data_IF_446945939549
#
_entry.id   IF_446945939549
#
_cell.length_a   1.000
_cell.length_b   1.000
_cell.length_c   1.000
_cell.angle_alpha   90.00
_cell.angle_beta   90.00
_cell.angle_gamma   90.00
#
_symmetry.space_group_name_H-M   'P 1'
#
loop_
_entity.id
_entity.type
_entity.pdbx_description
1 polymer ?
#
# COMPACT_ATOMS: atom_id res chain seq x y z
N UNK A 1 28.76 -9.54 -8.43
CA UNK A 1 26.90 -9.76 -8.95
C UNK A 1 26.06 -9.13 -7.84
N UNK A 2 25.02 -8.35 -8.58
CA UNK A 2 23.92 -7.82 -7.24
C UNK A 2 23.16 -8.94 -7.66
N UNK A 3 23.00 -9.55 -6.19
CA UNK A 3 22.30 -10.59 -6.21
C UNK A 3 20.37 -9.97 -5.87
N UNK A 4 19.45 -10.28 -7.71
CA UNK A 4 18.45 -9.84 -6.87
C UNK A 4 17.35 -10.45 -6.45
N UNK A 5 16.93 -9.81 -5.24
CA UNK A 5 16.47 -10.33 -4.46
C UNK A 5 14.58 -10.07 -4.98
N UNK A 6 13.71 -11.16 -5.30
CA UNK A 6 12.23 -11.10 -5.59
C UNK A 6 11.63 -11.49 -4.45
N UNK A 7 10.89 -10.65 -3.85
CA UNK A 7 10.21 -10.53 -2.43
C UNK A 7 8.54 -10.72 -2.76
N UNK A 8 8.03 -11.77 -2.64
CA UNK A 8 6.64 -12.10 -2.56
C UNK A 8 5.67 -11.68 -1.67
N UNK A 9 4.65 -11.36 -1.55
CA UNK A 9 3.68 -10.51 -0.20
C UNK A 9 2.20 -11.19 -0.82
N UNK A 10 2.04 -11.28 0.79
CA UNK A 10 0.45 -12.09 0.63
C UNK A 10 -0.87 -11.29 0.76
N UNK A 11 -1.50 -11.10 0.23
CA UNK A 11 -3.08 -10.61 -0.05
C UNK A 11 -3.06 -10.33 1.93
N UNK A 12 -3.47 -9.47 2.22
CA UNK A 12 -3.67 -8.91 3.51
C UNK A 12 -5.16 -8.72 3.86
N UNK A 13 -5.78 -8.34 4.84
CA UNK A 13 -6.71 -8.30 5.07
C UNK A 13 -6.94 -6.78 5.03
N UNK A 14 -6.80 -5.83 5.11
CA UNK A 14 -6.87 -4.26 5.01
C UNK A 14 -6.63 -4.16 3.17
N UNK A 15 -6.07 -4.91 2.59
CA UNK A 15 -5.66 -4.83 0.94
C UNK A 15 -7.42 -4.96 0.82
N UNK A 16 -8.11 -6.07 1.38
CA UNK A 16 -9.42 -5.91 0.52
C UNK A 16 -10.23 -5.62 1.58
N UNK A 17 -10.29 -4.45 2.63
CA UNK A 17 -10.93 -3.60 3.28
C UNK A 17 -11.10 -2.72 2.24
N UNK A 18 -10.15 -2.34 1.53
CA UNK A 18 -9.74 -1.07 0.70
C UNK A 18 -10.17 -1.11 -0.48
N UNK A 19 -10.11 -2.33 -1.40
CA UNK A 19 -10.95 -2.73 -2.31
C UNK A 19 -12.72 -2.58 -2.30
N UNK A 20 -13.02 -3.49 -1.26
CA UNK A 20 -14.71 -3.14 -1.00
C UNK A 20 -15.12 -1.94 -0.69
N UNK A 21 -14.24 -1.46 0.28
CA UNK A 21 -14.98 0.08 0.82
C UNK A 21 -14.87 1.13 -0.30
N UNK A 22 -13.90 0.94 -1.26
CA UNK A 22 -13.41 1.74 -2.25
C UNK A 22 -14.55 1.28 -3.50
N UNK A 23 -14.90 -0.06 -3.67
CA UNK A 23 -15.96 -0.42 -4.41
C UNK A 23 -17.55 0.24 -4.79
N UNK A 24 -18.03 -0.21 -5.60
CA UNK A 24 -19.16 0.64 -6.15
C UNK A 24 -20.62 0.22 -5.09
N UNK A 25 -20.12 -0.43 -3.99
CA UNK A 25 -21.22 -0.78 -3.25
C UNK A 25 -21.08 0.02 -2.14
N UNK A 26 -20.29 0.30 -1.53
CA UNK A 26 -20.02 1.09 -0.27
C UNK A 26 -19.41 2.29 -0.79
N UNK A 27 -18.57 3.11 -2.10
CA UNK A 27 -17.96 4.03 -2.20
C UNK A 27 -17.92 5.14 -1.55
N UNK A 28 -16.88 4.90 -0.71
CA UNK A 28 -16.36 5.55 0.91
C UNK A 28 -14.96 6.05 -0.27
N UNK A 29 -14.27 7.65 0.22
CA UNK A 29 -13.58 7.85 -0.44
C UNK A 29 -11.92 7.39 0.24
N UNK A 30 -11.27 7.27 -0.71
CA UNK A 30 -9.58 6.57 -0.15
C UNK A 30 -8.98 7.09 1.16
N UNK A 31 -9.34 8.74 1.17
CA UNK A 31 -9.12 9.55 2.77
C UNK A 31 -10.08 8.73 3.71
N UNK A 32 -11.25 8.75 3.54
CA UNK A 32 -11.80 8.33 4.64
C UNK A 32 -11.28 6.42 4.98
N UNK A 33 -11.47 5.72 4.38
CA UNK A 33 -11.06 4.47 4.45
C UNK A 33 -9.66 4.59 5.19
N UNK A 34 -8.59 5.11 4.75
CA UNK A 34 -7.12 5.44 4.97
C UNK A 34 -7.38 5.73 6.72
N UNK A 35 -8.56 6.62 6.93
CA UNK A 35 -8.35 6.93 8.05
C UNK A 35 -9.11 5.89 9.24
N UNK A 36 -10.10 5.51 8.61
CA UNK A 36 -10.77 4.14 9.34
C UNK A 36 -9.75 3.06 9.47
N UNK A 37 -9.42 2.69 8.49
CA UNK A 37 -8.22 1.11 9.06
C UNK A 37 -6.96 1.87 9.77
N UNK A 38 -6.59 2.96 9.42
CA UNK A 38 -5.20 3.61 10.19
C UNK A 38 -5.65 3.58 11.88
N UNK A 39 -6.85 3.66 12.16
CA UNK A 39 -7.65 3.39 13.30
C UNK A 39 -7.35 1.81 14.13
N UNK A 40 -7.72 1.40 13.06
CA UNK A 40 -8.23 -0.33 13.35
C UNK A 40 -6.55 -0.89 13.57
N UNK A 41 -6.11 -0.69 12.97
CA UNK A 41 -4.72 -1.13 13.07
C UNK A 41 -3.99 -0.66 14.36
N UNK A 42 -3.74 -0.06 15.12
CA UNK A 42 -4.03 0.56 16.44
C UNK A 42 -4.94 0.19 17.61
N UNK A 43 -5.78 -0.36 17.52
CA UNK A 43 -6.65 -1.00 18.39
C UNK A 43 -5.92 -2.13 19.35
N UNK A 44 -6.06 -1.97 20.14
CA UNK A 44 -5.66 -2.95 21.48
C UNK A 44 -6.48 -4.58 20.72
N UNK A 45 -5.30 -5.00 20.93
CA UNK A 45 -5.89 -6.50 20.44
C UNK A 45 -5.83 -6.85 18.70
N UNK A 46 -5.86 -5.94 18.36
CA UNK A 46 -5.72 -6.06 16.48
C UNK A 46 -3.97 -6.45 16.27
N UNK A 47 -3.47 -7.39 15.78
CA UNK A 47 -2.18 -7.87 15.40
C UNK A 47 -2.53 -7.86 14.10
N UNK A 48 -1.06 -7.34 13.76
CA UNK A 48 -0.63 -6.75 12.35
C UNK A 48 0.67 -7.57 12.04
N UNK A 49 1.22 -7.65 10.82
CA UNK A 49 2.83 -8.09 10.63
C UNK A 49 3.40 -6.67 10.95
N UNK A 50 3.39 -5.40 9.81
CA UNK A 50 3.89 -4.43 10.44
C UNK A 50 2.83 -3.53 10.23
N UNK A 51 2.52 -2.43 10.95
CA UNK A 51 1.42 -1.44 11.48
C UNK A 51 2.27 0.16 11.05
N UNK A 52 3.67 0.31 11.07
CA UNK A 52 4.16 1.36 10.18
C UNK A 52 3.98 1.65 8.37
N UNK A 53 4.28 -0.28 7.96
CA UNK A 53 4.40 -0.19 6.53
C UNK A 53 3.04 -0.48 6.24
N UNK A 54 1.91 -0.57 6.54
CA UNK A 54 0.55 -0.45 6.72
C UNK A 54 0.06 0.85 6.29
N UNK A 55 0.17 2.15 7.50
CA UNK A 55 0.15 3.30 7.66
C UNK A 55 0.48 4.36 6.46
N UNK A 56 1.63 3.54 6.29
CA UNK A 56 2.67 4.10 5.15
C UNK A 56 1.78 4.15 4.13
N UNK A 57 1.43 3.11 3.48
CA UNK A 57 0.66 2.22 2.52
C UNK A 57 -0.18 3.13 2.82
N UNK A 58 -1.49 3.29 3.72
CA UNK A 58 -2.36 3.95 3.43
C UNK A 58 -2.62 5.65 3.28
N UNK A 59 -1.33 6.31 4.19
CA UNK A 59 -1.20 7.67 3.60
C UNK A 59 -0.90 8.14 2.22
N UNK A 60 0.03 6.90 1.22
CA UNK A 60 0.10 6.91 -0.13
C UNK A 60 -1.16 6.78 -0.80
N UNK A 61 -2.07 5.41 -0.88
CA UNK A 61 -3.11 4.98 -0.57
C UNK A 61 -4.08 6.68 -1.33
N UNK A 62 -4.16 7.39 0.25
CA UNK A 62 -5.31 8.38 0.19
C UNK A 62 -4.45 9.51 -0.50
N UNK A 63 -3.46 10.04 -0.50
CA UNK A 63 -2.89 11.49 -1.14
C UNK A 63 -2.64 11.38 -2.39
N UNK A 64 -2.19 9.80 -3.14
CA UNK A 64 -1.57 10.20 -4.35
C UNK A 64 -3.18 9.23 -4.95
N UNK A 65 -4.24 8.83 -4.00
CA UNK A 65 -5.64 8.29 -4.99
C UNK A 65 -4.97 6.99 -5.87
N UNK A 66 -4.12 6.06 -5.49
CA UNK A 66 -3.76 5.00 -6.30
C UNK A 66 -4.33 3.60 -5.63
N UNK A 67 -4.10 2.51 -6.43
CA UNK A 67 -4.70 1.06 -5.62
C UNK A 67 -3.79 0.79 -4.33
N UNK A 68 -4.39 -0.06 -3.09
CA UNK A 68 -3.91 0.15 -2.20
C UNK A 68 -2.56 -1.17 -2.04
N UNK A 69 -2.77 -1.69 -3.27
CA UNK A 69 -1.35 -2.39 -3.58
C UNK A 69 -0.30 -1.86 -4.15
N UNK A 70 -0.65 -0.73 -5.31
CA UNK A 70 0.77 -0.15 -5.35
C UNK A 70 1.15 0.79 -4.23
N UNK A 71 0.60 1.26 -3.67
CA UNK A 71 0.56 2.23 -2.21
C UNK A 71 1.68 1.32 -1.11
N UNK A 72 1.43 0.22 -0.72
CA UNK A 72 1.95 -1.11 -0.09
C UNK A 72 3.13 -1.75 -0.68
N UNK A 73 3.23 -1.74 -1.83
CA UNK A 73 4.51 -1.92 -2.79
C UNK A 73 5.34 -0.57 -2.96
N UNK A 74 4.94 0.17 -2.72
CA UNK A 74 5.60 1.24 -2.81
C UNK A 74 6.41 1.65 -1.47
N UNK A 75 5.21 1.86 -0.44
CA UNK A 75 6.00 1.71 1.14
C UNK A 75 6.90 1.36 1.21
N UNK A 76 6.61 -0.34 0.96
CA UNK A 76 7.83 -1.56 1.03
C UNK A 76 9.22 -0.99 0.84
N UNK A 77 8.73 -0.76 -0.74
CA UNK A 77 10.28 -0.75 -1.45
C UNK A 77 11.39 0.33 -0.73
N UNK A 78 10.28 1.74 -0.36
CA UNK A 78 10.78 2.74 0.64
C UNK A 78 11.38 2.13 1.63
N UNK A 79 11.17 1.85 2.82
CA UNK A 79 11.53 1.07 3.66
C UNK A 79 12.74 0.45 3.36
N UNK A 80 12.41 -0.95 2.59
CA UNK A 80 13.98 -1.48 1.72
C UNK A 80 15.06 -0.59 0.95
N UNK A 81 14.43 0.49 1.01
CA UNK A 81 15.16 1.58 0.23
C UNK A 81 15.93 0.60 -1.41
N UNK A 82 14.79 0.42 -1.73
CA UNK A 82 14.47 -0.60 -2.94
C UNK A 82 13.78 0.12 -4.60
N UNK A 83 14.33 -0.34 -5.52
CA UNK A 83 12.97 0.32 -7.07
C UNK A 83 12.27 -0.77 -6.60
N UNK A 84 11.07 0.01 -7.56
CA UNK A 84 10.03 -1.38 -7.76
C UNK A 84 10.00 -1.39 -9.36
N UNK A 85 10.33 -2.31 -9.62
CA UNK A 85 10.00 -2.86 -11.16
C UNK A 85 8.37 -3.38 -11.56
N UNK A 86 7.91 -2.35 -12.27
CA UNK A 86 6.60 -2.37 -12.81
C UNK A 86 6.33 -1.69 -14.29
N UNK A 87 5.04 -2.38 -14.81
CA UNK A 87 4.35 -2.17 -15.93
C UNK A 87 3.35 -1.00 -15.89
N UNK A 88 3.12 -0.92 -14.22
CA UNK A 88 1.98 -0.07 -13.97
C UNK A 88 2.37 1.42 -13.96
N UNK A 89 1.74 2.61 -14.86
CA UNK A 89 1.84 3.71 -14.74
C UNK A 89 0.98 4.31 -13.89
N UNK A 90 0.35 3.97 -12.73
CA UNK A 90 -0.32 4.37 -11.34
C UNK A 90 1.09 4.84 -10.36
N UNK A 91 2.28 4.22 -10.52
CA UNK A 91 3.50 4.69 -9.46
C UNK A 91 4.01 5.75 -9.63
N UNK A 92 4.22 6.11 -11.12
CA UNK A 92 4.45 7.45 -11.37
C UNK A 92 3.67 8.58 -10.61
N UNK A 93 2.71 8.73 -10.26
CA UNK A 93 1.87 8.86 -9.32
C UNK A 93 2.52 9.36 -7.76
N UNK A 94 3.26 8.67 -7.14
CA UNK A 94 3.63 8.03 -6.55
C UNK A 94 5.05 8.42 -5.98
N UNK A 95 6.11 9.23 -7.39
CA UNK A 95 6.80 10.02 -7.38
C UNK A 95 8.00 8.69 -7.08
N UNK A 96 8.02 7.44 -7.11
CA UNK A 96 8.99 6.59 -6.61
C UNK A 96 9.53 6.29 -7.94
N UNK A 97 11.10 5.80 -7.33
CA UNK A 97 11.87 5.30 -8.09
C UNK A 97 11.76 4.05 -8.74
N UNK A 98 10.96 4.07 -9.70
CA UNK A 98 10.78 3.22 -10.53
C UNK A 98 11.51 2.40 -11.10
N UNK A 99 11.67 1.30 -11.38
CA UNK A 99 13.40 0.78 -12.65
C UNK A 99 12.70 0.84 -13.44
N UNK A 100 13.29 1.11 -14.96
CA UNK A 100 12.76 0.86 -15.66
C UNK A 100 13.13 -0.05 -16.76
N UNK A 101 11.92 -0.54 -16.80
CA UNK A 101 11.57 -2.20 -17.43
C UNK A 101 11.81 -2.01 -19.10
#
# INVERSE_FOLDING_TARGET
>A
MTTERLSLRKMTTEAECCFVLSGRVCAFSKSDIAAAISKVVMLDGVVVDDARQINDALELYSKHGVDYWDAYLAAAARAGNLLVATFDGDFQRLGDSVYPL
#
